data_IF_434373232614
#
_entry.id   IF_434373232614
#
_cell.length_a   1.000
_cell.length_b   1.000
_cell.length_c   1.000
_cell.angle_alpha   90.00
_cell.angle_beta   90.00
_cell.angle_gamma   90.00
#
_symmetry.space_group_name_H-M   'P 1'
#
loop_
_entity.id
_entity.type
_entity.pdbx_description
1 polymer ?
2 polymer ?
3 non-polymer ?
4 non-polymer ?
5 water ?
#
loop_
_entity_poly.entity_id
_entity_poly.type
_entity_poly.pdbx_seq_one_letter_code
_entity_poly.pdbx_strand_id
2 'polyribonucleotide' 'AACCGUAGGGGAACCUGCGGUU' ?
#
# COMPACT_ATOMS: atom_id res chain seq x y z
N UNK A 2 8.15 16.67 -18.23
CA UNK A 2 8.09 18.08 -18.16
C UNK A 2 8.54 18.57 -16.78
N UNK A 3 9.00 19.82 -16.73
CA UNK A 3 9.22 20.52 -15.46
C UNK A 3 7.85 21.00 -14.94
N UNK A 4 7.81 22.10 -14.20
CA UNK A 4 6.60 22.61 -13.55
C UNK A 4 6.03 21.66 -12.49
N UNK A 5 6.38 20.38 -12.62
CA UNK A 5 5.97 19.28 -11.72
C UNK A 5 4.83 19.66 -10.77
N UNK A 6 3.60 19.46 -11.24
CA UNK A 6 2.39 19.81 -10.50
C UNK A 6 2.40 19.22 -9.08
N UNK A 7 2.82 20.05 -8.12
CA UNK A 7 2.96 19.63 -6.72
C UNK A 7 1.62 19.27 -6.08
N UNK A 8 0.52 19.58 -6.77
CA UNK A 8 -0.81 19.19 -6.37
C UNK A 8 -1.03 17.68 -6.53
N UNK A 9 -0.19 17.05 -7.33
CA UNK A 9 -0.23 15.62 -7.57
C UNK A 9 0.73 14.87 -6.66
N UNK A 10 1.62 15.62 -5.99
CA UNK A 10 2.61 15.05 -5.09
C UNK A 10 3.73 14.34 -5.83
N UNK A 11 4.12 14.90 -6.98
CA UNK A 11 5.17 14.31 -7.81
C UNK A 11 6.57 14.77 -7.41
N UNK A 12 7.29 13.88 -6.73
CA UNK A 12 8.69 14.08 -6.40
C UNK A 12 9.50 12.95 -7.02
N UNK A 13 10.23 13.27 -8.08
CA UNK A 13 10.98 12.26 -8.84
C UNK A 13 12.15 11.72 -8.02
N UNK A 14 12.17 10.41 -7.83
CA UNK A 14 13.24 9.74 -7.11
C UNK A 14 14.47 9.69 -8.00
N UNK A 15 15.44 10.56 -7.71
CA UNK A 15 16.69 10.61 -8.48
C UNK A 15 17.84 10.06 -7.65
N UNK A 16 17.83 8.75 -7.46
CA UNK A 16 18.90 8.03 -6.77
C UNK A 16 18.97 6.60 -7.28
N UNK A 17 20.05 6.29 -7.99
CA UNK A 17 20.25 4.98 -8.60
C UNK A 17 20.06 3.84 -7.60
N UNK A 18 20.78 3.91 -6.48
CA UNK A 18 20.81 2.86 -5.46
C UNK A 18 19.46 2.37 -4.96
N UNK A 19 18.59 3.29 -4.58
CA UNK A 19 17.26 2.95 -4.07
C UNK A 19 16.30 2.56 -5.19
N UNK A 20 16.45 3.17 -6.37
CA UNK A 20 15.62 2.85 -7.54
C UNK A 20 15.70 1.37 -7.92
N UNK A 21 16.92 0.83 -7.97
CA UNK A 21 17.12 -0.59 -8.26
C UNK A 21 16.92 -1.49 -7.04
N UNK A 22 16.93 -0.90 -5.85
CA UNK A 22 16.62 -1.64 -4.63
C UNK A 22 15.11 -1.89 -4.52
N UNK A 23 14.32 -0.96 -5.05
CA UNK A 23 12.87 -1.12 -5.13
C UNK A 23 12.49 -2.23 -6.12
N UNK A 24 13.20 -2.29 -7.24
CA UNK A 24 12.96 -3.30 -8.28
C UNK A 24 13.36 -4.71 -7.84
N UNK A 25 14.56 -4.85 -7.28
CA UNK A 25 15.09 -6.15 -6.83
C UNK A 25 14.20 -6.83 -5.80
N UNK A 26 13.53 -6.02 -4.97
CA UNK A 26 12.70 -6.50 -3.87
C UNK A 26 11.43 -7.20 -4.34
N UNK A 27 11.03 -6.94 -5.59
CA UNK A 27 9.86 -7.57 -6.19
C UNK A 27 10.10 -9.03 -6.58
N UNK A 28 11.37 -9.40 -6.72
CA UNK A 28 11.79 -10.75 -7.13
C UNK A 28 11.30 -11.12 -8.54
N UNK A 29 11.28 -10.12 -9.43
CA UNK A 29 10.76 -10.27 -10.79
C UNK A 29 11.39 -11.47 -11.53
N UNK A 30 10.55 -12.37 -12.00
CA UNK A 30 11.01 -13.57 -12.71
C UNK A 30 10.36 -13.72 -14.08
N UNK A 31 11.07 -14.44 -14.96
CA UNK A 31 10.72 -14.66 -16.38
C UNK A 31 9.37 -14.10 -16.87
N UNK A 32 8.27 -14.66 -16.37
CA UNK A 32 6.94 -14.32 -16.87
C UNK A 32 6.01 -13.70 -15.83
N UNK A 33 6.42 -12.54 -15.31
CA UNK A 33 5.61 -11.81 -14.33
C UNK A 33 5.03 -10.53 -14.91
N UNK A 34 3.81 -10.21 -14.51
CA UNK A 34 3.17 -8.95 -14.90
C UNK A 34 3.21 -7.99 -13.72
N UNK A 35 4.00 -6.93 -13.86
CA UNK A 35 4.11 -5.92 -12.80
C UNK A 35 3.26 -4.69 -13.08
N UNK A 36 2.67 -4.15 -12.02
CA UNK A 36 1.85 -2.93 -12.12
C UNK A 36 2.50 -1.83 -11.29
N UNK A 37 2.76 -0.70 -11.93
CA UNK A 37 3.40 0.44 -11.26
C UNK A 37 2.47 1.64 -11.15
N UNK A 38 2.04 1.92 -9.92
CA UNK A 38 1.23 3.10 -9.63
C UNK A 38 2.07 4.37 -9.72
N UNK A 39 1.59 5.33 -10.50
CA UNK A 39 2.25 6.63 -10.67
C UNK A 39 3.65 6.52 -11.22
N UNK A 40 3.75 6.23 -12.51
CA UNK A 40 5.03 6.06 -13.18
C UNK A 40 5.87 7.33 -13.25
N UNK A 41 5.21 8.45 -13.55
CA UNK A 41 5.87 9.75 -13.62
C UNK A 41 6.73 9.89 -14.86
N UNK A 42 7.89 10.53 -14.70
CA UNK A 42 8.87 10.68 -15.77
C UNK A 42 9.46 9.32 -16.15
N UNK A 43 9.33 8.36 -15.25
CA UNK A 43 9.72 6.98 -15.51
C UNK A 43 11.15 6.68 -15.09
N UNK A 44 11.48 7.01 -13.85
CA UNK A 44 12.78 6.68 -13.29
C UNK A 44 12.80 5.26 -12.75
N UNK A 45 11.68 4.85 -12.13
CA UNK A 45 11.51 3.48 -11.66
C UNK A 45 11.13 2.57 -12.82
N UNK A 46 10.35 3.10 -13.76
CA UNK A 46 9.92 2.38 -14.96
C UNK A 46 11.11 1.86 -15.77
N UNK A 47 12.11 2.73 -15.97
CA UNK A 47 13.33 2.37 -16.70
C UNK A 47 14.14 1.28 -15.99
N UNK A 48 13.99 1.20 -14.68
CA UNK A 48 14.69 0.20 -13.87
C UNK A 48 13.97 -1.16 -13.87
N UNK A 49 12.65 -1.13 -13.80
CA UNK A 49 11.84 -2.34 -13.79
C UNK A 49 12.02 -3.16 -15.07
N UNK A 50 12.10 -2.45 -16.20
CA UNK A 50 12.30 -3.08 -17.52
C UNK A 50 13.69 -3.68 -17.69
N UNK A 51 14.62 -3.28 -16.82
CA UNK A 51 15.96 -3.87 -16.79
C UNK A 51 15.90 -5.30 -16.26
N UNK A 52 14.75 -5.69 -15.74
CA UNK A 52 14.48 -7.04 -15.26
C UNK A 52 13.67 -7.83 -16.28
N UNK A 53 13.73 -9.18 -16.22
CA UNK A 53 13.01 -10.01 -17.19
C UNK A 53 11.49 -10.01 -16.98
N UNK A 54 10.87 -8.85 -17.23
CA UNK A 54 9.42 -8.71 -17.14
C UNK A 54 8.72 -9.40 -18.30
N UNK A 55 7.43 -9.62 -18.15
CA UNK A 55 6.57 -10.09 -19.22
C UNK A 55 5.73 -8.91 -19.71
N UNK A 56 5.29 -8.09 -18.77
CA UNK A 56 4.43 -6.93 -19.04
C UNK A 56 4.53 -5.92 -17.90
N UNK A 57 4.82 -4.66 -18.24
CA UNK A 57 4.84 -3.59 -17.25
C UNK A 57 3.62 -2.69 -17.46
N UNK A 58 2.74 -2.67 -16.47
CA UNK A 58 1.62 -1.75 -16.45
C UNK A 58 1.92 -0.53 -15.60
N UNK A 59 1.69 0.65 -16.17
CA UNK A 59 1.92 1.90 -15.47
C UNK A 59 0.61 2.68 -15.37
N UNK A 60 0.10 2.81 -14.15
CA UNK A 60 -1.13 3.57 -13.91
C UNK A 60 -0.75 4.99 -13.44
N UNK A 61 -0.82 5.93 -14.37
CA UNK A 61 -0.48 7.32 -14.13
C UNK A 61 -1.71 8.21 -14.35
N UNK A 62 -1.92 9.16 -13.45
CA UNK A 62 -3.07 10.05 -13.53
C UNK A 62 -2.78 11.33 -14.34
N UNK A 63 -1.53 11.78 -14.29
CA UNK A 63 -1.13 13.02 -14.99
C UNK A 63 -1.09 12.82 -16.50
N UNK A 64 -1.99 13.49 -17.21
CA UNK A 64 -2.13 13.36 -18.67
C UNK A 64 -0.99 13.98 -19.46
N UNK A 65 -0.03 14.60 -18.77
CA UNK A 65 1.17 15.14 -19.40
C UNK A 65 2.38 14.25 -19.11
N UNK A 66 2.39 13.65 -17.93
CA UNK A 66 3.47 12.77 -17.49
C UNK A 66 3.31 11.38 -18.10
N UNK A 67 2.07 11.03 -18.46
CA UNK A 67 1.75 9.76 -19.14
C UNK A 67 2.30 9.76 -20.57
N UNK A 68 2.39 10.94 -21.17
CA UNK A 68 2.94 11.11 -22.52
C UNK A 68 4.37 10.60 -22.62
N UNK A 69 5.01 10.43 -21.47
CA UNK A 69 6.37 9.90 -21.40
C UNK A 69 6.44 8.37 -21.61
N UNK A 70 5.80 7.91 -22.67
CA UNK A 70 6.09 6.60 -23.27
C UNK A 70 7.17 6.85 -24.32
N UNK A 71 8.06 7.78 -23.96
CA UNK A 71 9.11 8.34 -24.82
C UNK A 71 10.26 7.36 -25.08
N UNK A 72 11.48 7.79 -24.77
CA UNK A 72 12.69 6.96 -24.86
C UNK A 72 12.47 5.56 -24.30
N UNK A 73 11.51 5.45 -23.38
CA UNK A 73 11.06 4.17 -22.86
C UNK A 73 10.18 3.50 -23.93
N UNK A 74 10.80 3.16 -25.06
CA UNK A 74 10.12 2.50 -26.16
C UNK A 74 10.21 0.99 -26.01
N UNK A 75 9.25 0.43 -25.30
CA UNK A 75 9.25 -1.00 -25.02
C UNK A 75 7.92 -1.64 -25.41
N UNK A 76 8.01 -2.81 -26.05
CA UNK A 76 6.83 -3.56 -26.50
C UNK A 76 6.01 -4.11 -25.34
N UNK A 77 6.68 -4.40 -24.23
CA UNK A 77 6.03 -4.94 -23.02
C UNK A 77 5.62 -3.85 -22.04
N UNK A 78 5.73 -2.59 -22.45
CA UNK A 78 5.27 -1.46 -21.66
C UNK A 78 3.94 -0.94 -22.20
N UNK A 79 2.97 -0.82 -21.29
CA UNK A 79 1.70 -0.18 -21.59
C UNK A 79 1.34 0.78 -20.48
N UNK A 80 1.01 2.02 -20.84
CA UNK A 80 0.68 3.04 -19.87
C UNK A 80 -0.83 3.33 -19.87
N UNK A 81 -1.46 3.04 -18.74
CA UNK A 81 -2.89 3.31 -18.55
C UNK A 81 -3.05 4.65 -17.84
N UNK A 82 -3.89 5.51 -18.41
CA UNK A 82 -4.17 6.81 -17.81
C UNK A 82 -5.47 6.82 -17.02
N UNK A 83 -5.36 6.57 -15.71
CA UNK A 83 -6.50 6.58 -14.80
C UNK A 83 -6.03 6.79 -13.36
N UNK A 84 -6.99 6.85 -12.43
CA UNK A 84 -6.70 7.02 -11.01
C UNK A 84 -6.47 5.66 -10.35
N UNK A 85 -5.25 5.46 -9.84
CA UNK A 85 -4.85 4.20 -9.22
C UNK A 85 -5.48 3.96 -7.85
N UNK A 86 -6.06 5.02 -7.27
CA UNK A 86 -6.77 4.91 -6.00
C UNK A 86 -8.15 4.27 -6.18
N UNK A 87 -8.63 4.25 -7.43
CA UNK A 87 -9.94 3.70 -7.76
C UNK A 87 -9.88 2.61 -8.83
N UNK A 88 -8.73 2.49 -9.50
CA UNK A 88 -8.54 1.52 -10.58
C UNK A 88 -8.67 0.08 -10.10
N UNK A 89 -9.35 -0.77 -10.89
CA UNK A 89 -9.41 -2.20 -10.57
C UNK A 89 -8.19 -2.96 -11.11
N UNK A 90 -7.24 -3.24 -10.22
CA UNK A 90 -6.02 -3.96 -10.57
C UNK A 90 -6.29 -5.33 -11.19
N UNK A 91 -7.27 -6.03 -10.64
CA UNK A 91 -7.63 -7.38 -11.10
C UNK A 91 -8.18 -7.45 -12.53
N UNK A 92 -8.18 -6.30 -13.20
CA UNK A 92 -8.56 -6.22 -14.61
C UNK A 92 -7.32 -6.33 -15.50
N UNK A 93 -6.22 -6.81 -14.92
CA UNK A 93 -4.95 -6.92 -15.63
C UNK A 93 -4.29 -8.30 -15.47
N UNK A 94 -4.94 -9.18 -14.71
CA UNK A 94 -4.45 -10.54 -14.51
C UNK A 94 -4.86 -11.16 -13.18
N UNK A 95 -4.41 -12.39 -12.96
CA UNK A 95 -4.73 -13.13 -11.73
C UNK A 95 -3.64 -13.01 -10.67
N UNK A 96 -2.40 -12.81 -11.11
CA UNK A 96 -1.26 -12.66 -10.21
C UNK A 96 -0.34 -11.53 -10.69
N UNK A 97 -0.44 -10.37 -10.04
CA UNK A 97 0.30 -9.18 -10.45
C UNK A 97 1.19 -8.66 -9.32
N UNK A 98 2.44 -8.31 -9.67
CA UNK A 98 3.36 -7.73 -8.70
C UNK A 98 3.29 -6.20 -8.73
N UNK A 99 2.56 -5.64 -7.77
CA UNK A 99 2.36 -4.20 -7.69
C UNK A 99 3.60 -3.50 -7.11
N UNK A 100 3.88 -2.31 -7.62
CA UNK A 100 5.02 -1.51 -7.19
C UNK A 100 4.71 -0.03 -7.44
N UNK A 101 5.40 0.87 -6.74
CA UNK A 101 5.23 2.29 -7.00
C UNK A 101 5.69 3.25 -5.92
N UNK A 102 6.34 4.32 -6.35
CA UNK A 102 6.66 5.47 -5.51
C UNK A 102 5.40 6.31 -5.39
N UNK A 103 4.78 6.25 -4.20
CA UNK A 103 3.46 6.84 -3.98
C UNK A 103 3.49 8.32 -3.66
N UNK A 104 2.56 9.09 -4.26
CA UNK A 104 2.37 10.50 -3.91
C UNK A 104 1.69 10.63 -2.54
N UNK A 105 2.32 11.40 -1.66
CA UNK A 105 1.91 11.53 -0.26
C UNK A 105 0.42 11.85 -0.04
N UNK A 106 -0.15 12.64 -0.94
CA UNK A 106 -1.52 13.13 -0.80
C UNK A 106 -2.61 12.07 -0.99
N UNK A 107 -2.27 10.99 -1.68
CA UNK A 107 -3.22 9.89 -1.94
C UNK A 107 -2.64 8.51 -1.64
N UNK A 108 -1.41 8.47 -1.14
CA UNK A 108 -0.68 7.23 -0.86
C UNK A 108 -1.51 6.17 -0.11
N UNK A 109 -2.25 6.62 0.91
CA UNK A 109 -3.09 5.74 1.72
C UNK A 109 -4.26 5.14 0.96
N UNK A 110 -4.71 5.84 -0.08
CA UNK A 110 -5.85 5.38 -0.90
C UNK A 110 -5.46 4.27 -1.87
N UNK A 111 -4.26 4.38 -2.45
CA UNK A 111 -3.75 3.34 -3.35
C UNK A 111 -3.49 2.04 -2.60
N UNK A 112 -2.95 2.15 -1.39
CA UNK A 112 -2.71 0.99 -0.52
C UNK A 112 -4.04 0.28 -0.19
N UNK A 113 -5.02 1.06 0.27
CA UNK A 113 -6.36 0.55 0.56
C UNK A 113 -6.97 -0.13 -0.67
N UNK A 114 -6.69 0.42 -1.85
CA UNK A 114 -7.19 -0.11 -3.11
C UNK A 114 -6.55 -1.43 -3.50
N UNK A 115 -5.25 -1.57 -3.30
CA UNK A 115 -4.52 -2.80 -3.60
C UNK A 115 -4.96 -3.95 -2.68
N UNK A 116 -5.32 -3.61 -1.44
CA UNK A 116 -5.84 -4.58 -0.48
C UNK A 116 -7.22 -5.07 -0.91
N UNK A 117 -8.00 -4.19 -1.54
CA UNK A 117 -9.27 -4.59 -2.15
C UNK A 117 -9.05 -5.56 -3.30
N UNK A 118 -7.94 -5.38 -4.01
CA UNK A 118 -7.57 -6.24 -5.13
C UNK A 118 -6.57 -7.33 -4.72
N UNK A 119 -6.56 -7.66 -3.43
CA UNK A 119 -5.66 -8.67 -2.85
C UNK A 119 -5.56 -9.96 -3.66
N UNK A 120 -6.70 -10.40 -4.19
CA UNK A 120 -6.81 -11.67 -4.91
C UNK A 120 -5.92 -11.76 -6.13
N UNK A 121 -5.54 -10.60 -6.68
CA UNK A 121 -4.69 -10.55 -7.87
C UNK A 121 -3.33 -9.89 -7.65
N UNK A 122 -2.95 -9.69 -6.39
CA UNK A 122 -1.62 -9.17 -6.06
C UNK A 122 -0.93 -9.98 -4.95
N UNK A 123 -0.01 -10.89 -5.34
CA UNK A 123 0.79 -11.71 -4.43
C UNK A 123 1.74 -10.89 -3.56
N UNK A 124 2.29 -9.80 -4.09
CA UNK A 124 3.18 -8.92 -3.33
C UNK A 124 3.27 -7.51 -3.91
N UNK A 125 3.37 -6.53 -3.03
CA UNK A 125 3.52 -5.13 -3.42
C UNK A 125 4.69 -4.45 -2.67
N UNK A 126 5.40 -3.57 -3.37
CA UNK A 126 6.49 -2.81 -2.78
C UNK A 126 6.24 -1.32 -3.00
N UNK A 127 6.12 -0.57 -1.90
CA UNK A 127 5.77 0.84 -1.96
C UNK A 127 6.82 1.78 -1.35
N UNK A 128 6.91 2.98 -1.92
CA UNK A 128 7.63 4.09 -1.30
C UNK A 128 6.59 5.04 -0.73
N UNK A 129 6.56 5.16 0.59
CA UNK A 129 5.54 5.95 1.28
C UNK A 129 6.13 6.94 2.28
N UNK A 130 5.31 7.90 2.68
CA UNK A 130 5.65 8.86 3.75
C UNK A 130 5.86 8.09 5.05
N UNK A 131 6.87 8.50 5.82
CA UNK A 131 7.27 7.79 7.04
C UNK A 131 6.11 7.56 8.01
N UNK A 132 5.32 8.60 8.27
CA UNK A 132 4.18 8.53 9.20
C UNK A 132 3.11 7.54 8.72
N UNK A 133 3.15 7.20 7.44
CA UNK A 133 2.29 6.15 6.86
C UNK A 133 3.00 4.80 6.97
N UNK A 134 4.30 4.79 6.69
CA UNK A 134 5.12 3.57 6.71
C UNK A 134 5.22 2.96 8.11
N UNK A 135 5.62 3.76 9.09
CA UNK A 135 5.75 3.33 10.49
C UNK A 135 4.41 2.92 11.09
N UNK A 136 3.33 3.47 10.53
CA UNK A 136 1.97 3.15 10.95
C UNK A 136 1.56 1.76 10.46
N UNK A 137 1.86 1.48 9.19
CA UNK A 137 1.52 0.19 8.57
C UNK A 137 2.35 -0.98 9.10
N UNK A 138 3.53 -0.67 9.66
CA UNK A 138 4.39 -1.70 10.27
C UNK A 138 3.68 -2.40 11.42
N UNK A 139 3.11 -1.62 12.33
CA UNK A 139 2.30 -2.14 13.43
C UNK A 139 2.87 -1.96 14.83
N UNK A 140 4.19 -2.07 14.96
CA UNK A 140 4.85 -2.18 16.26
C UNK A 140 4.84 -0.92 17.14
N UNK A 141 5.19 0.23 16.55
CA UNK A 141 5.28 1.48 17.31
C UNK A 141 4.00 2.32 17.24
N UNK A 142 3.26 2.18 16.14
CA UNK A 142 2.02 2.92 15.92
C UNK A 142 1.15 2.21 14.89
N UNK A 143 -0.17 2.34 15.03
CA UNK A 143 -1.12 1.69 14.11
C UNK A 143 -2.23 2.63 13.64
N UNK A 144 -3.20 2.06 12.92
CA UNK A 144 -4.40 2.75 12.48
C UNK A 144 -5.42 1.74 11.99
N UNK A 145 -6.52 2.20 11.43
CA UNK A 145 -7.52 1.29 10.86
C UNK A 145 -7.02 0.66 9.57
N UNK A 146 -6.19 1.41 8.82
CA UNK A 146 -5.62 0.93 7.57
C UNK A 146 -4.51 -0.08 7.82
N UNK A 147 -3.74 0.15 8.88
CA UNK A 147 -2.64 -0.74 9.27
C UNK A 147 -3.13 -2.17 9.47
N UNK A 148 -4.17 -2.33 10.30
CA UNK A 148 -4.77 -3.64 10.56
C UNK A 148 -5.48 -4.18 9.32
N UNK A 149 -6.13 -3.30 8.56
CA UNK A 149 -6.81 -3.65 7.31
C UNK A 149 -5.87 -4.30 6.29
N UNK A 150 -4.63 -3.79 6.22
CA UNK A 150 -3.60 -4.33 5.34
C UNK A 150 -3.01 -5.62 5.91
N UNK A 151 -2.58 -5.56 7.17
CA UNK A 151 -1.90 -6.68 7.84
C UNK A 151 -2.75 -7.94 7.98
N UNK A 152 -4.06 -7.78 7.91
CA UNK A 152 -5.01 -8.90 7.92
C UNK A 152 -4.77 -9.87 6.75
N UNK A 153 -4.28 -9.33 5.64
CA UNK A 153 -4.05 -10.12 4.43
C UNK A 153 -2.59 -10.15 4.00
N UNK A 154 -1.83 -9.14 4.43
CA UNK A 154 -0.41 -9.02 4.08
C UNK A 154 0.49 -8.97 5.31
N UNK A 155 1.61 -9.69 5.24
CA UNK A 155 2.67 -9.56 6.24
C UNK A 155 3.60 -8.43 5.84
N UNK A 156 3.42 -7.28 6.48
CA UNK A 156 4.20 -6.08 6.19
C UNK A 156 5.62 -6.20 6.77
N UNK A 157 6.61 -6.07 5.89
CA UNK A 157 8.01 -6.10 6.29
C UNK A 157 8.76 -4.88 5.75
N UNK A 158 9.25 -4.05 6.67
CA UNK A 158 9.93 -2.79 6.36
C UNK A 158 11.26 -3.02 5.61
N UNK A 159 11.52 -2.19 4.60
CA UNK A 159 12.73 -2.33 3.77
C UNK A 159 13.80 -1.29 4.11
N UNK A 160 13.54 -0.01 3.81
CA UNK A 160 14.53 1.06 4.03
C UNK A 160 13.94 2.46 4.16
N UNK A 161 14.71 3.36 4.76
CA UNK A 161 14.37 4.79 4.85
C UNK A 161 15.02 5.54 3.69
N UNK A 162 14.27 6.45 3.09
CA UNK A 162 14.79 7.26 1.98
C UNK A 162 14.76 8.75 2.34
N UNK A 163 15.95 9.32 2.60
CA UNK A 163 16.15 10.75 2.88
C UNK A 163 15.58 11.66 1.79
N UNK A 164 15.12 12.87 2.18
CA UNK A 164 14.52 13.85 1.26
C UNK A 164 15.44 14.32 0.14
N UNK A 165 16.75 14.15 0.30
CA UNK A 165 17.72 14.61 -0.70
C UNK A 165 17.77 13.72 -1.96
N UNK A 166 17.35 12.47 -1.83
CA UNK A 166 17.33 11.54 -2.96
C UNK A 166 16.12 11.77 -3.88
N UNK A 167 15.47 12.93 -3.71
CA UNK A 167 14.36 13.36 -4.56
C UNK A 167 14.73 14.70 -5.22
N UNK A 168 14.03 15.06 -6.29
CA UNK A 168 14.21 16.39 -6.89
C UNK A 168 13.55 17.47 -6.01
N UNK A 169 12.27 17.86 -6.25
CA UNK A 169 11.66 18.70 -5.21
C UNK A 169 11.64 17.95 -3.89
N UNK A 170 12.50 18.38 -2.93
CA UNK A 170 12.69 17.61 -1.70
C UNK A 170 11.50 17.75 -0.77
N UNK A 171 10.86 16.60 -0.42
CA UNK A 171 9.76 16.63 0.53
C UNK A 171 10.28 16.98 1.93
N UNK A 172 9.43 17.57 2.75
CA UNK A 172 9.80 17.98 4.10
C UNK A 172 9.71 16.82 5.09
N UNK A 173 9.10 15.72 4.62
CA UNK A 173 8.94 14.49 5.40
C UNK A 173 9.96 13.44 4.98
N UNK A 174 10.17 12.44 5.83
CA UNK A 174 10.99 11.27 5.50
C UNK A 174 10.15 10.26 4.73
N UNK A 175 10.81 9.45 3.93
CA UNK A 175 10.14 8.39 3.16
C UNK A 175 10.70 7.02 3.50
N UNK A 176 9.94 5.97 3.18
CA UNK A 176 10.36 4.59 3.44
C UNK A 176 9.82 3.61 2.42
N UNK A 177 10.64 2.62 2.08
CA UNK A 177 10.23 1.53 1.21
C UNK A 177 9.69 0.39 2.08
N UNK A 178 8.49 -0.09 1.75
CA UNK A 178 7.88 -1.20 2.47
C UNK A 178 7.38 -2.31 1.52
N UNK A 179 7.61 -3.55 1.91
CA UNK A 179 7.19 -4.71 1.12
C UNK A 179 5.96 -5.37 1.74
N UNK A 180 4.95 -5.61 0.92
CA UNK A 180 3.70 -6.22 1.35
C UNK A 180 3.59 -7.66 0.83
N UNK A 181 4.15 -8.59 1.60
CA UNK A 181 4.09 -10.02 1.25
C UNK A 181 2.75 -10.60 1.73
N UNK A 182 2.08 -11.31 0.84
CA UNK A 182 0.76 -11.88 1.15
C UNK A 182 0.86 -13.13 2.02
N UNK A 183 0.14 -13.11 3.14
CA UNK A 183 0.05 -14.25 4.03
C UNK A 183 -1.40 -14.52 4.44
N UNK A 184 -1.83 -15.77 4.26
CA UNK A 184 -3.21 -16.17 4.49
C UNK A 184 -3.52 -16.27 5.99
N UNK A 185 -3.87 -15.14 6.59
CA UNK A 185 -4.22 -15.08 8.01
C UNK A 185 -5.61 -15.67 8.25
N UNK A 186 -6.65 -14.87 8.02
CA UNK A 186 -8.03 -15.34 8.23
C UNK A 186 -9.05 -14.83 7.20
N UNK A 187 -10.09 -15.64 6.91
CA UNK A 187 -11.01 -15.38 5.81
C UNK A 187 -12.03 -14.29 6.12
N UNK A 188 -11.75 -13.08 5.66
CA UNK A 188 -12.69 -11.98 5.79
C UNK A 188 -13.32 -11.70 4.43
N UNK A 189 -14.64 -11.83 4.36
CA UNK A 189 -15.39 -11.51 3.15
C UNK A 189 -15.87 -10.05 3.20
N UNK A 190 -16.31 -9.54 2.06
CA UNK A 190 -16.67 -8.12 1.87
C UNK A 190 -15.83 -7.16 2.74
N UNK A 191 -14.61 -6.90 2.27
CA UNK A 191 -13.68 -6.00 2.95
C UNK A 191 -14.30 -4.63 3.17
N UNK A 192 -15.41 -4.39 2.47
CA UNK A 192 -16.23 -3.19 2.63
C UNK A 192 -16.68 -2.98 4.08
N UNK A 193 -17.33 -3.98 4.66
CA UNK A 193 -17.80 -3.89 6.06
C UNK A 193 -16.76 -4.24 7.11
N UNK A 194 -15.66 -4.85 6.68
CA UNK A 194 -14.52 -5.10 7.58
C UNK A 194 -13.76 -3.81 7.84
N UNK A 195 -13.59 -3.01 6.79
CA UNK A 195 -12.98 -1.69 6.90
C UNK A 195 -13.79 -0.79 7.83
N UNK A 196 -15.10 -0.76 7.61
CA UNK A 196 -16.02 0.03 8.42
C UNK A 196 -16.04 -0.40 9.89
N UNK A 197 -15.75 -1.67 10.14
CA UNK A 197 -15.64 -2.19 11.49
C UNK A 197 -14.42 -1.62 12.21
N UNK A 198 -13.24 -1.83 11.63
CA UNK A 198 -11.97 -1.39 12.21
C UNK A 198 -11.92 0.12 12.41
N UNK A 199 -12.54 0.84 11.49
CA UNK A 199 -12.53 2.30 11.51
C UNK A 199 -13.43 2.89 12.61
N UNK A 200 -14.25 2.04 13.22
CA UNK A 200 -15.08 2.41 14.38
C UNK A 200 -14.37 2.07 15.69
N UNK A 201 -13.48 1.08 15.64
CA UNK A 201 -12.72 0.66 16.82
C UNK A 201 -11.58 1.64 17.10
N UNK A 202 -10.95 2.14 16.04
CA UNK A 202 -9.88 3.13 16.18
C UNK A 202 -10.40 4.56 16.41
N UNK A 203 -11.73 4.67 16.53
CA UNK A 203 -12.38 5.92 16.93
C UNK A 203 -12.19 6.08 18.44
N UNK A 204 -11.62 7.22 18.84
CA UNK A 204 -11.24 7.46 20.24
C UNK A 204 -10.35 6.33 20.76
N UNK A 205 -9.15 6.22 20.20
CA UNK A 205 -8.25 5.08 20.48
C UNK A 205 -7.60 5.10 21.86
N UNK A 206 -7.78 6.20 22.59
CA UNK A 206 -7.24 6.33 23.95
C UNK A 206 -8.19 5.72 24.99
N UNK A 207 -9.49 5.70 24.65
CA UNK A 207 -10.53 5.18 25.54
C UNK A 207 -10.49 3.66 25.67
N UNK A 208 -11.12 3.13 26.71
CA UNK A 208 -11.25 1.68 26.92
C UNK A 208 -12.16 1.05 25.86
N UNK A 209 -12.06 -0.26 25.70
CA UNK A 209 -12.82 -0.98 24.67
C UNK A 209 -14.26 -1.28 25.05
N UNK A 210 -14.53 -1.46 26.36
CA UNK A 210 -15.89 -1.73 26.84
C UNK A 210 -16.84 -0.54 26.60
N UNK A 211 -16.28 0.50 25.98
CA UNK A 211 -16.97 1.76 25.72
C UNK A 211 -17.44 1.82 24.26
N UNK A 212 -17.00 0.85 23.47
CA UNK A 212 -17.38 0.76 22.06
C UNK A 212 -17.96 -0.61 21.72
N UNK A 213 -17.56 -1.61 22.50
CA UNK A 213 -18.10 -2.97 22.40
C UNK A 213 -18.52 -3.37 23.82
N UNK A 214 -19.76 -3.90 23.98
CA UNK A 214 -20.26 -4.34 25.30
C UNK A 214 -19.22 -5.07 26.14
N UNK A 215 -19.15 -4.72 27.42
CA UNK A 215 -18.13 -5.22 28.35
C UNK A 215 -18.06 -6.75 28.46
N UNK A 216 -19.23 -7.38 28.58
CA UNK A 216 -19.32 -8.83 28.71
C UNK A 216 -19.05 -9.53 27.37
N UNK A 217 -19.45 -8.88 26.28
CA UNK A 217 -19.22 -9.39 24.93
C UNK A 217 -17.73 -9.40 24.59
N UNK A 218 -16.97 -8.52 25.22
CA UNK A 218 -15.51 -8.51 25.11
C UNK A 218 -14.90 -9.57 26.03
N UNK A 219 -15.51 -9.76 27.19
CA UNK A 219 -15.10 -10.80 28.14
C UNK A 219 -15.34 -12.20 27.54
N UNK A 220 -16.15 -12.23 26.47
CA UNK A 220 -16.38 -13.45 25.71
C UNK A 220 -15.10 -13.92 25.03
N UNK A 221 -14.57 -13.07 24.14
CA UNK A 221 -13.36 -13.39 23.38
C UNK A 221 -12.09 -13.43 24.25
N UNK A 222 -12.28 -13.34 25.56
CA UNK A 222 -11.17 -13.30 26.51
C UNK A 222 -10.37 -12.02 26.40
N UNK A 223 -11.05 -10.94 26.07
CA UNK A 223 -10.42 -9.63 25.87
C UNK A 223 -10.76 -8.70 27.04
N UNK A 224 -9.72 -8.18 27.68
CA UNK A 224 -9.87 -7.22 28.78
C UNK A 224 -10.73 -6.04 28.34
N UNK A 225 -11.89 -5.85 28.99
CA UNK A 225 -12.81 -4.77 28.63
C UNK A 225 -12.20 -3.38 28.84
N UNK A 226 -11.33 -3.26 29.84
CA UNK A 226 -10.65 -2.00 30.14
C UNK A 226 -9.28 -1.90 29.45
N UNK A 227 -9.25 -2.21 28.15
CA UNK A 227 -8.01 -2.14 27.37
C UNK A 227 -8.16 -1.21 26.18
N UNK A 228 -7.03 -0.61 25.77
CA UNK A 228 -7.01 0.28 24.62
C UNK A 228 -6.97 -0.50 23.31
N UNK A 229 -7.22 0.22 22.20
CA UNK A 229 -7.24 -0.38 20.87
C UNK A 229 -5.84 -0.80 20.42
N UNK A 230 -4.83 -0.05 20.85
CA UNK A 230 -3.44 -0.27 20.44
C UNK A 230 -2.72 -1.32 21.30
N UNK A 231 -3.47 -2.34 21.71
CA UNK A 231 -2.94 -3.44 22.52
C UNK A 231 -3.37 -4.78 21.95
N UNK A 232 -4.46 -4.77 21.19
CA UNK A 232 -5.04 -5.98 20.61
C UNK A 232 -4.10 -6.62 19.59
N UNK A 233 -3.99 -7.95 19.65
CA UNK A 233 -3.30 -8.72 18.64
C UNK A 233 -4.14 -8.73 17.37
N UNK A 234 -3.57 -9.22 16.27
CA UNK A 234 -4.33 -9.36 15.03
C UNK A 234 -5.47 -10.35 15.18
N UNK A 235 -5.22 -11.43 15.91
CA UNK A 235 -6.24 -12.43 16.20
C UNK A 235 -7.47 -11.84 16.89
N UNK A 236 -7.23 -10.93 17.83
CA UNK A 236 -8.30 -10.23 18.54
C UNK A 236 -9.25 -9.51 17.56
N UNK A 237 -8.67 -8.80 16.60
CA UNK A 237 -9.45 -8.10 15.56
C UNK A 237 -10.30 -9.06 14.74
N UNK A 238 -9.73 -10.22 14.39
CA UNK A 238 -10.50 -11.31 13.81
C UNK A 238 -11.55 -11.76 14.82
N UNK A 239 -11.06 -12.18 15.98
CA UNK A 239 -11.83 -12.81 17.06
C UNK A 239 -13.13 -12.11 17.42
N UNK A 240 -13.13 -10.78 17.40
CA UNK A 240 -14.31 -10.02 17.82
C UNK A 240 -15.14 -9.49 16.65
N UNK A 241 -14.53 -9.32 15.48
CA UNK A 241 -15.22 -8.85 14.27
C UNK A 241 -16.33 -9.81 13.82
N UNK A 242 -16.03 -11.11 13.87
CA UNK A 242 -16.97 -12.14 13.44
C UNK A 242 -18.31 -11.96 14.14
N UNK A 243 -18.27 -11.90 15.47
CA UNK A 243 -19.46 -11.80 16.30
C UNK A 243 -19.66 -10.42 16.92
N UNK A 244 -19.91 -9.43 16.08
CA UNK A 244 -20.30 -8.07 16.50
C UNK A 244 -20.75 -7.25 15.28
N UNK A 245 -20.10 -7.51 14.14
CA UNK A 245 -20.38 -6.80 12.91
C UNK A 245 -21.17 -7.68 11.95
N UNK A 246 -22.24 -7.12 11.39
CA UNK A 246 -23.09 -7.82 10.43
C UNK A 246 -22.40 -7.88 9.07
N UNK A 247 -22.28 -9.08 8.53
CA UNK A 247 -21.61 -9.31 7.24
C UNK A 247 -22.55 -9.97 6.24
#
# INVERSE_FOLDING_TARGET
>A
SMVRLKKSFGQHLLVSEGVLKKIAEELNIEEGNTVVEVGGGTGNLTKVLLQHPLKKLYVIELDREMVENLKSIGDERLEVINEDASKFPFCSLGKELKVVGNLPYNVASLIIENTVYNKDCVPLAVFMVQKEVAEKLQGKKDTGWLSVFVRTFYDVNYVMTVPPRFFVPPPKVQSAVIKLVKNEKFPVKDLKNYKKFLTKIFQNRRKVLRKKIPEELLKEAGINPDARVEQLSLEDFFKLYRLIEDSGE
#
